data_IF_061120545579
#
_entry.id   IF_061120545579
#
_cell.length_a   1.000
_cell.length_b   1.000
_cell.length_c   1.000
_cell.angle_alpha   90.00
_cell.angle_beta   90.00
_cell.angle_gamma   90.00
#
_symmetry.space_group_name_H-M   'P 1'
#
loop_
_entity.id
_entity.type
_entity.pdbx_description
1 polymer ?
#
# COMPACT_ATOMS: atom_id res chain seq x y z
N UNK A 1 -60.43 49.04 -0.53
CA UNK A 1 -60.47 47.60 -0.42
C UNK A 1 -60.92 47.21 -2.07
N UNK A 2 -59.40 47.54 -2.43
CA UNK A 2 -59.05 46.94 -4.42
C UNK A 2 -59.27 45.34 -4.12
N UNK A 3 -60.08 45.28 -5.31
CA UNK A 3 -60.67 43.37 -5.59
C UNK A 3 -60.00 43.61 -6.83
N UNK A 4 -58.48 43.37 -7.04
CA UNK A 4 -58.09 42.63 -8.30
C UNK A 4 -58.60 41.36 -8.75
N UNK A 5 -59.57 41.34 -9.69
CA UNK A 5 -60.45 39.97 -9.93
C UNK A 5 -59.14 39.80 -11.28
N UNK A 6 -58.48 38.82 -10.99
CA UNK A 6 -57.59 38.35 -11.86
C UNK A 6 -58.91 37.63 -12.89
N UNK A 7 -58.23 37.49 -14.09
CA UNK A 7 -58.82 36.86 -14.85
C UNK A 7 -58.44 35.92 -15.46
N UNK A 8 -58.83 35.15 -15.88
CA UNK A 8 -59.02 33.46 -16.23
C UNK A 8 -57.64 32.98 -17.22
N UNK A 9 -56.93 34.22 -17.44
CA UNK A 9 -55.59 33.91 -17.90
C UNK A 9 -55.15 33.75 -17.23
N UNK A 10 -54.66 35.02 -15.97
CA UNK A 10 -54.06 35.46 -14.71
C UNK A 10 -53.97 33.65 -14.07
N UNK A 11 -54.92 33.34 -13.81
CA UNK A 11 -54.87 32.09 -12.93
C UNK A 11 -54.00 30.66 -13.54
N UNK A 12 -54.36 30.87 -15.00
CA UNK A 12 -53.76 30.05 -15.98
C UNK A 12 -52.17 30.01 -16.04
N UNK A 13 -51.75 30.81 -16.62
CA UNK A 13 -50.39 31.57 -16.16
C UNK A 13 -49.82 31.10 -14.64
N UNK A 14 -50.41 31.35 -14.01
CA UNK A 14 -50.13 31.48 -12.27
C UNK A 14 -49.55 29.91 -12.07
N UNK A 15 -51.11 29.00 -12.49
CA UNK A 15 -50.98 27.56 -12.27
C UNK A 15 -49.58 26.97 -13.23
N UNK A 16 -49.38 27.35 -14.79
CA UNK A 16 -48.08 27.01 -15.03
C UNK A 16 -46.94 27.48 -14.73
N UNK A 17 -46.85 28.46 -13.98
CA UNK A 17 -45.39 29.08 -13.36
C UNK A 17 -45.46 28.28 -12.14
N UNK A 18 -46.38 27.98 -11.40
CA UNK A 18 -46.27 26.65 -10.50
C UNK A 18 -45.76 25.59 -10.89
N UNK A 19 -45.87 24.38 -11.55
CA UNK A 19 -45.68 23.70 -12.55
C UNK A 19 -44.47 23.50 -12.86
N UNK A 20 -44.46 24.69 -13.22
CA UNK A 20 -42.46 25.02 -13.85
C UNK A 20 -41.84 24.50 -13.02
N UNK A 21 -41.79 25.87 -11.71
CA UNK A 21 -40.97 25.67 -10.27
C UNK A 21 -40.90 23.98 -9.78
N UNK A 22 -42.50 23.58 -9.81
CA UNK A 22 -42.01 22.19 -9.54
C UNK A 22 -41.44 21.26 -10.38
N UNK A 23 -41.61 21.39 -11.84
CA UNK A 23 -40.30 19.85 -12.72
C UNK A 23 -39.04 20.92 -12.32
N UNK A 24 -38.64 22.07 -12.16
CA UNK A 24 -37.52 22.59 -12.08
C UNK A 24 -36.78 21.89 -10.90
N UNK A 25 -37.75 21.82 -9.86
CA UNK A 25 -36.99 21.70 -8.02
C UNK A 25 -37.09 20.08 -8.35
N UNK A 26 -38.15 19.26 -8.62
CA UNK A 26 -37.76 17.47 -9.34
C UNK A 26 -36.36 16.96 -10.13
N UNK A 27 -36.33 18.22 -10.97
CA UNK A 27 -35.32 18.38 -11.83
C UNK A 27 -34.02 17.98 -10.96
N UNK A 28 -33.64 19.46 -10.39
CA UNK A 28 -32.40 20.00 -9.34
C UNK A 28 -32.10 18.47 -8.11
N UNK A 29 -33.40 18.27 -7.59
CA UNK A 29 -33.21 17.02 -6.93
C UNK A 29 -32.75 15.82 -7.29
N UNK A 30 -33.45 15.24 -8.55
CA UNK A 30 -32.36 13.86 -9.38
C UNK A 30 -31.15 14.58 -9.70
N UNK A 31 -30.87 15.62 -9.80
CA UNK A 31 -29.42 15.74 -10.63
C UNK A 31 -28.08 15.83 -9.32
N UNK A 32 -29.32 16.09 -8.10
CA UNK A 32 -28.17 16.32 -7.08
C UNK A 32 -27.86 15.24 -6.36
N UNK A 33 -29.01 13.72 -6.46
CA UNK A 33 -28.95 12.85 -6.27
C UNK A 33 -28.00 11.73 -7.06
N UNK A 34 -28.03 12.28 -8.05
CA UNK A 34 -27.18 11.64 -9.19
C UNK A 34 -25.34 11.79 -8.87
N UNK A 35 -25.09 12.70 -8.41
CA UNK A 35 -23.48 13.62 -7.99
C UNK A 35 -23.61 12.82 -7.18
N UNK A 36 -24.19 12.71 -5.64
CA UNK A 36 -23.88 12.11 -4.39
C UNK A 36 -23.58 10.90 -4.53
N UNK A 37 -24.67 9.80 -5.38
CA UNK A 37 -24.30 8.26 -5.72
C UNK A 37 -22.80 8.29 -6.19
N UNK A 38 -22.58 8.88 -7.13
CA UNK A 38 -21.62 8.52 -8.13
C UNK A 38 -20.35 8.87 -7.42
N UNK A 39 -20.38 9.98 -6.38
CA UNK A 39 -18.89 9.86 -5.70
C UNK A 39 -18.95 9.20 -4.34
N UNK A 40 -19.98 8.09 -4.06
CA UNK A 40 -19.97 7.28 -2.95
C UNK A 40 -19.24 6.24 -4.03
N UNK A 41 -19.86 6.04 -5.02
CA UNK A 41 -19.98 4.42 -5.77
C UNK A 41 -17.89 4.54 -6.32
N UNK A 42 -17.55 5.82 -6.64
CA UNK A 42 -16.01 6.05 -6.76
C UNK A 42 -15.34 5.78 -5.34
N UNK A 43 -15.63 6.35 -4.16
CA UNK A 43 -14.95 6.52 -2.68
C UNK A 43 -15.16 5.15 -2.68
N UNK A 44 -15.81 4.28 -2.69
CA UNK A 44 -16.02 3.03 -2.24
C UNK A 44 -15.07 1.87 -3.01
N UNK A 45 -15.21 2.06 -4.31
CA UNK A 45 -14.38 1.51 -5.54
C UNK A 45 -12.77 1.71 -5.33
N UNK A 46 -12.15 2.98 -4.84
CA UNK A 46 -11.11 3.55 -4.87
C UNK A 46 -10.71 2.75 -3.45
N UNK A 47 -11.41 2.33 -2.09
CA UNK A 47 -10.95 1.73 -1.08
C UNK A 47 -10.67 0.74 -1.01
N UNK A 48 -11.62 -0.15 -1.90
CA UNK A 48 -11.69 -1.78 -2.26
C UNK A 48 -10.66 -2.02 -3.18
N UNK A 49 -10.19 -1.11 -4.05
CA UNK A 49 -8.97 -0.96 -4.90
C UNK A 49 -7.79 -1.27 -3.83
N UNK A 50 -7.64 -0.08 -3.19
CA UNK A 50 -6.63 0.34 -2.30
C UNK A 50 -6.16 -1.29 -1.52
N UNK A 51 -7.36 -1.58 -0.45
CA UNK A 51 -7.21 -2.58 0.42
C UNK A 51 -6.95 -3.65 -0.46
N UNK A 52 -7.02 -3.89 -1.60
CA UNK A 52 -6.59 -5.33 -2.61
C UNK A 52 -5.69 -5.38 -2.89
N UNK A 53 -4.72 -3.90 -2.55
CA UNK A 53 -3.56 -3.99 -3.38
C UNK A 53 -2.41 -3.97 -2.35
N UNK A 54 -2.97 -3.50 -1.19
CA UNK A 54 -2.10 -3.72 0.18
C UNK A 54 -2.27 -5.13 0.57
N UNK A 55 -3.53 -5.72 0.21
CA UNK A 55 -2.67 -7.66 0.68
C UNK A 55 -2.78 -8.01 -0.05
N UNK A 56 -2.50 -7.41 -1.89
CA UNK A 56 -1.51 -8.42 -2.42
C UNK A 56 -0.55 -8.11 -2.18
N UNK A 57 0.13 -7.07 -2.28
CA UNK A 57 2.01 -6.68 -1.80
C UNK A 57 2.35 -7.53 -0.57
N UNK A 58 1.10 -7.38 0.52
CA UNK A 58 2.00 -8.02 1.52
C UNK A 58 2.26 -9.56 1.29
N UNK A 59 0.99 -10.52 0.24
CA UNK A 59 1.09 -11.39 0.58
C UNK A 59 2.78 -11.66 -0.67
N UNK A 60 2.66 -10.95 -1.72
CA UNK A 60 4.21 -10.83 -1.97
C UNK A 60 5.12 -10.78 -1.47
N UNK A 61 5.35 -10.11 -0.85
CA UNK A 61 6.26 -9.69 0.22
C UNK A 61 6.68 -10.77 1.31
N UNK A 62 5.25 -11.14 2.13
CA UNK A 62 5.34 -12.24 2.68
C UNK A 62 6.07 -13.39 1.92
N UNK A 63 5.63 -13.59 0.81
CA UNK A 63 6.05 -14.75 0.18
C UNK A 63 7.43 -15.17 -0.39
N UNK A 64 7.93 -13.69 -0.34
CA UNK A 64 9.47 -13.11 -1.21
C UNK A 64 10.50 -13.65 0.01
N UNK A 65 10.42 -13.27 0.96
CA UNK A 65 10.62 -13.19 2.91
C UNK A 65 11.00 -14.09 2.94
N UNK A 66 9.72 -14.84 3.11
CA UNK A 66 10.08 -16.38 3.37
C UNK A 66 11.41 -17.24 2.55
N UNK A 67 10.95 -17.01 1.07
CA UNK A 67 11.80 -17.65 0.02
C UNK A 67 13.18 -17.49 0.28
N UNK A 68 13.45 -16.51 0.78
CA UNK A 68 14.78 -15.60 0.93
C UNK A 68 15.25 -16.10 2.69
N UNK A 69 14.75 -16.23 3.39
CA UNK A 69 15.03 -16.76 4.92
C UNK A 69 15.80 -18.13 4.51
N UNK A 70 14.64 -19.13 3.89
CA UNK A 70 15.32 -20.37 3.85
C UNK A 70 16.19 -20.05 2.66
N UNK A 71 16.40 -19.33 1.65
CA UNK A 71 17.84 -19.48 0.63
C UNK A 71 19.01 -19.17 1.52
N UNK A 72 18.81 -18.05 2.14
CA UNK A 72 20.08 -17.59 3.30
C UNK A 72 20.35 -18.47 4.45
N UNK A 73 19.67 -19.20 4.94
CA UNK A 73 19.41 -19.99 6.34
C UNK A 73 21.07 -20.91 6.13
N UNK A 74 21.78 -21.57 4.97
CA UNK A 74 22.68 -22.35 5.32
C UNK A 74 24.14 -20.72 4.85
N UNK A 75 24.12 -20.24 3.58
CA UNK A 75 25.15 -19.18 3.33
C UNK A 75 25.43 -18.68 4.72
N UNK A 76 24.51 -17.49 5.65
CA UNK A 76 24.32 -17.30 6.73
C UNK A 76 25.21 -17.89 7.79
N UNK A 77 25.01 -19.15 8.08
CA UNK A 77 25.38 -19.97 8.87
C UNK A 77 26.87 -20.29 8.61
N UNK A 78 27.42 -20.59 7.61
CA UNK A 78 28.78 -20.45 7.12
C UNK A 78 29.25 -19.55 6.99
N UNK A 79 28.96 -18.08 7.29
CA UNK A 79 29.52 -16.82 6.75
C UNK A 79 29.77 -17.06 5.01
N UNK A 80 28.69 -17.57 4.70
CA UNK A 80 29.41 -17.25 2.71
C UNK A 80 29.13 -15.35 2.33
N UNK A 81 29.54 -14.46 2.33
CA UNK A 81 29.15 -13.33 1.80
C UNK A 81 28.88 -13.17 0.30
N UNK A 82 29.82 -13.74 -0.28
CA UNK A 82 29.44 -14.04 -1.84
C UNK A 82 27.80 -14.53 -2.23
N UNK A 83 27.70 -15.96 -1.92
CA UNK A 83 26.62 -16.34 -1.76
C UNK A 83 25.29 -15.44 -1.57
N UNK A 84 26.02 -14.95 -0.19
CA UNK A 84 24.42 -13.89 0.30
C UNK A 84 24.71 -13.10 -0.48
N UNK A 85 25.57 -12.11 -1.11
CA UNK A 85 25.23 -11.10 -1.99
C UNK A 85 24.91 -11.59 -3.07
N UNK A 86 24.59 -12.51 -4.49
CA UNK A 86 24.43 -13.33 -4.37
C UNK A 86 22.51 -13.19 -4.54
N UNK A 87 22.22 -13.92 -3.71
CA UNK A 87 20.79 -13.93 -3.57
C UNK A 87 20.00 -12.38 -3.12
N UNK A 88 20.82 -11.80 -2.32
CA UNK A 88 20.43 -10.18 -2.34
C UNK A 88 20.22 -9.88 -3.46
N UNK A 89 20.97 -9.56 -4.32
CA UNK A 89 21.27 -8.77 -5.65
C UNK A 89 20.28 -9.35 -6.45
N UNK A 90 19.52 -10.64 -6.09
CA UNK A 90 18.97 -11.49 -6.96
C UNK A 90 17.56 -10.64 -6.51
N UNK A 91 17.27 -10.67 -5.62
CA UNK A 91 16.13 -10.34 -4.81
C UNK A 91 16.04 -8.62 -5.29
N UNK A 92 16.89 -7.83 -5.04
CA UNK A 92 17.08 -6.49 -5.25
C UNK A 92 16.78 -6.03 -6.89
N UNK A 93 16.37 -7.29 -7.53
CA UNK A 93 16.04 -6.87 -9.44
C UNK A 93 14.65 -6.75 -9.70
N UNK A 94 13.89 -7.48 -8.72
CA UNK A 94 12.51 -6.73 -8.57
C UNK A 94 11.93 -5.51 -8.36
N UNK A 95 10.91 -4.66 -9.26
CA UNK A 95 10.83 -3.74 -9.77
C UNK A 95 10.58 -2.64 -8.51
N UNK A 96 9.90 -3.60 -7.62
CA UNK A 96 8.96 -2.58 -6.28
C UNK A 96 10.21 -3.01 -5.62
N UNK A 97 10.94 -3.28 -5.11
CA UNK A 97 12.03 -3.77 -3.98
C UNK A 97 12.96 -2.59 -3.79
N UNK A 98 13.04 -1.89 -2.74
CA UNK A 98 13.70 -0.88 -2.93
C UNK A 98 15.22 -1.10 -1.76
N UNK A 99 15.09 -2.13 -1.22
CA UNK A 99 16.26 -2.29 -0.10
C UNK A 99 16.07 -4.05 0.20
N UNK A 100 17.10 -4.66 0.18
CA UNK A 100 17.40 -6.41 0.53
C UNK A 100 18.29 -6.09 2.15
N UNK A 101 18.07 -6.26 3.05
CA UNK A 101 18.90 -6.16 4.17
C UNK A 101 18.71 -7.63 4.91
N UNK A 102 20.15 -8.39 5.03
CA UNK A 102 20.28 -9.85 5.42
C UNK A 102 21.23 -8.89 7.15
N UNK A 103 20.98 -9.45 8.39
CA UNK A 103 21.07 -8.81 9.23
C UNK A 103 21.47 -9.83 10.45
N UNK A 104 22.50 -9.38 11.59
CA UNK A 104 22.33 -10.96 12.60
C UNK A 104 21.24 -10.93 13.66
N UNK A 105 21.57 -11.99 14.63
CA UNK A 105 19.99 -11.16 16.17
C UNK A 105 20.45 -9.98 16.75
N UNK A 106 21.96 -9.11 16.23
CA UNK A 106 22.02 -8.08 16.95
C UNK A 106 21.47 -6.52 16.00
N UNK A 107 20.86 -6.75 15.03
CA UNK A 107 20.35 -6.22 14.46
C UNK A 107 21.62 -5.62 13.54
N UNK A 108 22.85 -5.97 13.55
CA UNK A 108 24.07 -5.74 12.51
C UNK A 108 23.64 -6.07 11.13
N UNK A 109 23.93 -5.41 10.21
CA UNK A 109 24.34 -5.46 8.84
C UNK A 109 25.27 -6.57 8.71
N UNK A 110 24.70 -7.64 7.80
CA UNK A 110 25.65 -8.65 7.37
C UNK A 110 25.66 -8.08 6.07
N UNK A 111 24.70 -7.67 5.11
CA UNK A 111 24.79 -7.66 3.46
C UNK A 111 23.47 -7.12 3.44
N UNK A 112 23.96 -5.94 2.45
CA UNK A 112 23.02 -4.73 1.86
C UNK A 112 22.99 -5.28 0.35
N UNK A 113 23.56 -6.11 -0.39
CA UNK A 113 23.47 -6.36 -1.88
C UNK A 113 25.05 -5.35 -2.37
N UNK A 114 25.74 -4.46 -2.22
CA UNK A 114 26.46 -3.83 -2.24
C UNK A 114 27.77 -4.41 -2.86
N UNK A 115 28.82 -3.95 -3.67
CA UNK A 115 29.58 -4.98 -3.67
C UNK A 115 31.12 -4.87 -2.37
N UNK A 116 30.82 -4.00 -1.95
CA UNK A 116 31.90 -3.24 -0.58
C UNK A 116 31.19 -3.52 0.57
N UNK A 117 30.08 -3.65 0.39
CA UNK A 117 29.18 -3.91 1.90
C UNK A 117 29.38 -2.70 2.70
N UNK A 118 29.38 -1.30 2.37
CA UNK A 118 29.94 -0.51 2.88
C UNK A 118 29.46 -0.06 4.57
N UNK A 119 28.03 -0.81 4.60
CA UNK A 119 27.63 -0.77 5.79
C UNK A 119 27.83 -2.16 6.74
N UNK A 120 28.30 -2.72 6.31
CA UNK A 120 28.76 -3.95 7.21
C UNK A 120 28.97 -3.78 8.58
N UNK A 121 28.35 -4.73 10.10
CA UNK A 121 28.96 -4.55 11.49
C UNK A 121 27.64 -3.22 11.65
N UNK A 122 27.43 -2.40 11.07
CA UNK A 122 26.76 -1.27 11.36
C UNK A 122 25.65 -1.48 11.72
N UNK A 123 24.57 -1.38 13.28
CA UNK A 123 23.14 -1.97 13.59
C UNK A 123 22.31 -0.98 12.68
N UNK A 124 21.51 -0.77 12.36
CA UNK A 124 20.26 -0.57 11.75
C UNK A 124 19.49 0.25 12.63
N UNK A 125 19.19 1.60 12.23
CA UNK A 125 18.57 2.54 13.32
C UNK A 125 17.42 3.51 12.28
N UNK A 126 17.26 2.88 11.52
CA UNK A 126 15.59 3.30 10.67
C UNK A 126 14.93 3.05 11.30
N UNK A 127 13.29 4.10 11.38
CA UNK A 127 12.51 3.96 12.49
C UNK A 127 11.61 2.41 12.80
N UNK A 128 11.74 1.47 11.60
CA UNK A 128 11.30 -0.15 11.38
C UNK A 128 11.96 -1.15 11.94
N UNK A 129 13.26 -0.95 12.32
CA UNK A 129 14.77 -1.67 12.09
C UNK A 129 14.26 -2.53 13.75
N UNK A 130 13.63 -1.94 14.62
CA UNK A 130 13.57 -2.34 16.15
C UNK A 130 12.45 -3.16 15.88
N UNK A 131 11.51 -3.48 15.27
CA UNK A 131 10.03 -4.71 15.47
C UNK A 131 10.68 -5.80 14.48
N UNK A 132 11.33 -5.51 13.14
CA UNK A 132 11.92 -6.24 12.19
C UNK A 132 13.16 -7.22 13.43
N UNK A 133 13.94 -6.73 14.16
CA UNK A 133 14.78 -7.36 14.60
C UNK A 133 14.19 -8.08 16.05
N UNK A 134 13.62 -7.88 16.67
CA UNK A 134 12.37 -8.09 17.80
C UNK A 134 11.67 -9.15 17.30
N UNK A 135 11.16 -9.33 16.01
CA UNK A 135 9.92 -9.89 15.46
C UNK A 135 10.44 -11.51 16.18
N UNK A 136 9.85 -12.08 16.43
CA UNK A 136 9.58 -13.57 16.35
C UNK A 136 9.48 -14.58 15.35
N UNK A 137 8.30 -14.00 14.46
CA UNK A 137 8.19 -14.75 12.97
C UNK A 137 8.14 -13.42 12.01
N UNK A 138 7.71 -13.78 11.04
CA UNK A 138 7.54 -12.80 9.72
C UNK A 138 6.35 -11.27 10.43
N UNK A 139 7.02 -10.83 10.07
CA UNK A 139 6.54 -8.89 10.34
C UNK A 139 5.89 -8.81 9.22
N UNK A 140 5.29 -7.13 9.28
CA UNK A 140 5.06 -6.59 8.08
C UNK A 140 4.49 -5.55 8.68
N UNK A 141 5.26 -4.22 8.51
CA UNK A 141 4.98 -2.73 8.75
C UNK A 141 5.17 -2.05 7.65
N UNK A 142 4.19 -0.80 7.98
CA UNK A 142 3.75 0.36 6.85
C UNK A 142 4.28 1.35 7.30
N UNK A 143 5.04 2.05 6.42
CA UNK A 143 5.35 3.31 6.89
C UNK A 143 4.54 4.04 5.40
N UNK A 144 4.88 5.59 5.38
CA UNK A 144 4.09 6.39 4.20
C UNK A 144 4.73 6.20 2.77
N UNK A 145 6.18 5.47 2.88
CA UNK A 145 6.91 5.58 1.83
C UNK A 145 7.20 4.05 1.24
N UNK A 146 7.67 3.29 2.58
CA UNK A 146 7.82 1.66 1.82
C UNK A 146 6.90 0.88 3.20
N UNK A 147 6.84 -0.44 2.42
CA UNK A 147 5.93 -1.47 2.97
C UNK A 147 7.90 -2.75 3.27
N UNK A 148 7.62 -2.69 4.76
CA UNK A 148 8.95 -3.33 5.72
C UNK A 148 8.27 -4.93 5.99
N UNK A 149 8.63 -5.82 5.21
CA UNK A 149 8.52 -7.26 5.56
C UNK A 149 9.91 -8.09 5.84
N UNK A 150 9.68 -8.78 7.06
CA UNK A 150 11.37 -9.27 7.97
C UNK A 150 10.80 -10.51 8.10
N UNK A 151 11.60 -11.58 8.31
CA UNK A 151 11.97 -12.66 9.14
C UNK A 151 12.68 -13.40 9.64
N UNK A 152 12.91 -14.03 10.28
CA UNK A 152 14.31 -14.16 11.41
C UNK A 152 14.70 -15.41 10.63
N UNK A 153 15.76 -15.63 10.57
CA UNK A 153 16.68 -16.62 9.67
C UNK A 153 16.90 -17.91 10.52
N UNK A 154 16.17 -19.25 10.31
CA UNK A 154 16.59 -20.30 11.69
C UNK A 154 17.56 -21.30 11.39
N UNK A 155 18.22 -22.03 11.79
CA UNK A 155 18.80 -23.04 11.61
C UNK A 155 18.01 -24.05 12.90
N UNK A 156 17.27 -24.97 12.38
CA UNK A 156 16.18 -26.11 12.95
C UNK A 156 15.73 -24.98 14.32
N UNK A 157 15.99 -24.74 15.47
CA UNK A 157 15.36 -23.91 16.44
C UNK A 157 16.15 -22.81 16.96
N UNK A 158 17.04 -22.25 15.88
CA UNK A 158 18.03 -21.21 16.40
C UNK A 158 18.05 -20.05 15.33
N UNK A 159 17.72 -19.17 16.01
CA UNK A 159 17.58 -17.86 15.21
C UNK A 159 19.59 -17.56 14.91
N UNK A 160 19.85 -17.71 13.57
CA UNK A 160 20.95 -16.84 13.55
C UNK A 160 20.90 -15.60 12.74
N UNK A 161 19.63 -14.99 12.57
CA UNK A 161 19.94 -13.84 12.02
C UNK A 161 18.21 -13.26 11.26
N UNK A 162 18.14 -12.66 10.60
CA UNK A 162 16.84 -12.09 9.72
C UNK A 162 17.11 -11.13 8.77
N UNK A 163 16.21 -11.15 7.47
CA UNK A 163 16.03 -10.44 6.49
C UNK A 163 15.08 -9.74 6.23
N UNK A 164 15.21 -8.78 5.59
CA UNK A 164 14.12 -7.40 5.56
C UNK A 164 14.04 -7.20 4.07
N UNK A 165 12.99 -7.12 3.19
CA UNK A 165 12.57 -6.43 2.48
C UNK A 165 11.84 -5.54 2.43
N UNK A 166 12.29 -4.20 1.72
CA UNK A 166 11.40 -2.92 1.39
C UNK A 166 11.21 -2.56 0.07
N UNK A 167 9.20 -2.39 0.70
CA UNK A 167 8.94 -2.24 -1.32
C UNK A 167 8.45 -0.78 -0.98
N UNK A 168 8.45 -0.37 -2.35
CA UNK A 168 8.07 1.01 -2.41
C UNK A 168 6.29 1.66 -2.71
N UNK A 169 6.15 2.03 -2.08
CA UNK A 169 4.10 2.65 -1.99
C UNK A 169 4.24 3.36 -3.55
N UNK A 170 4.89 3.98 -3.83
CA UNK A 170 5.01 4.95 -4.83
C UNK A 170 4.66 4.10 -6.28
N UNK A 171 5.72 2.88 -6.21
CA UNK A 171 4.93 1.99 -7.53
C UNK A 171 4.11 1.27 -7.26
N UNK A 172 3.62 0.98 -6.06
CA UNK A 172 2.39 0.78 -6.20
C UNK A 172 1.26 1.35 -6.49
N UNK A 173 0.98 2.61 -5.90
CA UNK A 173 0.19 3.76 -7.01
C UNK A 173 0.23 4.17 -7.70
N UNK A 174 1.15 4.16 -8.28
CA UNK A 174 1.24 4.08 -10.05
C UNK A 174 0.85 2.98 -10.43
N UNK A 175 0.94 2.03 -10.56
CA UNK A 175 0.14 0.72 -11.03
C UNK A 175 -1.43 0.77 -10.96
N UNK A 176 -2.21 1.18 -9.50
CA UNK A 176 -3.23 1.47 -9.26
C UNK A 176 -3.77 2.55 -10.41
N UNK A 177 -3.51 3.64 -10.79
CA UNK A 177 -3.47 4.91 -11.54
C UNK A 177 -3.50 4.64 -13.07
N UNK A 178 -2.44 3.48 -13.50
CA UNK A 178 -2.47 2.82 -14.65
C UNK A 178 -4.11 1.59 -15.25
N UNK A 179 -4.11 0.68 -13.99
CA UNK A 179 -5.35 0.10 -14.10
C UNK A 179 -6.71 0.95 -13.87
N UNK A 180 -7.38 2.10 -13.43
CA UNK A 180 -8.25 2.78 -13.56
C UNK A 180 -8.41 3.50 -14.94
N UNK A 181 -7.04 3.91 -15.68
CA UNK A 181 -7.43 4.42 -17.34
C UNK A 181 -8.00 3.75 -18.27
#
# INVERSE_FOLDING_TARGET
MMRMRFGLQARFLAAMAVMLVVVIALLGTLLHRQKVMQQEVADLGREAVHGMVEDSLRRHGEATVDQLGDALANPLYYFDLDTIGGIVRSAQKEPDVSYVLVYDNQGRIIHDGTADIAVYGQTMTDPLAYEAVNARGMHTQWSAQIVDVSEPIMIGSERIGGVRVGYSVASVRAYEEKAIT
#
